data_IF_098481498622
#
_entry.id   IF_098481498622
#
_cell.length_a   1.000
_cell.length_b   1.000
_cell.length_c   1.000
_cell.angle_alpha   90.00
_cell.angle_beta   90.00
_cell.angle_gamma   90.00
#
_symmetry.space_group_name_H-M   'P 1'
#
loop_
_entity.id
_entity.type
_entity.pdbx_description
1 polymer ?
2 non-polymer ?
3 non-polymer ?
4 water ?
#
# COMPACT_ATOMS: atom_id res chain seq x y z
N UNK A 8 -14.06 3.05 -5.97
CA UNK A 8 -14.17 2.19 -4.75
C UNK A 8 -15.40 1.25 -4.74
N UNK A 9 -16.31 1.39 -5.72
CA UNK A 9 -17.45 0.45 -5.95
C UNK A 9 -17.31 -0.39 -7.24
N UNK A 10 -16.19 -0.25 -7.93
CA UNK A 10 -15.89 -1.13 -9.06
C UNK A 10 -15.84 -2.59 -8.58
N UNK A 11 -16.44 -3.49 -9.34
CA UNK A 11 -16.49 -4.92 -9.00
C UNK A 11 -15.73 -5.74 -10.04
N UNK A 12 -15.77 -7.07 -9.89
CA UNK A 12 -15.24 -7.97 -10.92
C UNK A 12 -16.04 -7.80 -12.19
N UNK A 13 -15.41 -8.07 -13.33
CA UNK A 13 -16.15 -8.09 -14.60
C UNK A 13 -17.03 -9.33 -14.70
N UNK A 14 -18.06 -9.25 -15.54
CA UNK A 14 -19.05 -10.32 -15.66
C UNK A 14 -18.53 -11.56 -16.37
N UNK A 15 -17.60 -11.38 -17.28
CA UNK A 15 -17.01 -12.52 -17.99
C UNK A 15 -15.50 -12.57 -17.79
N UNK A 16 -14.96 -13.76 -18.02
CA UNK A 16 -13.54 -14.01 -17.88
C UNK A 16 -12.80 -13.14 -18.88
N UNK A 17 -11.84 -12.37 -18.39
CA UNK A 17 -11.01 -11.53 -19.21
C UNK A 17 -9.82 -12.31 -19.77
N UNK A 18 -9.18 -13.10 -18.92
CA UNK A 18 -7.92 -13.78 -19.26
C UNK A 18 -8.21 -15.24 -19.60
N UNK A 21 -4.14 -17.24 -24.37
CA UNK A 21 -2.95 -16.46 -24.59
C UNK A 21 -3.25 -15.24 -25.45
N UNK A 22 -2.93 -14.05 -24.94
CA UNK A 22 -3.42 -12.77 -25.52
C UNK A 22 -2.47 -11.65 -25.11
N UNK A 23 -2.43 -10.62 -25.93
CA UNK A 23 -1.73 -9.38 -25.57
C UNK A 23 -2.75 -8.29 -25.34
N UNK A 24 -2.60 -7.55 -24.23
CA UNK A 24 -3.46 -6.43 -23.90
C UNK A 24 -2.70 -5.13 -24.06
N UNK A 25 -2.94 -4.41 -25.15
CA UNK A 25 -2.34 -3.11 -25.39
C UNK A 25 -3.31 -2.05 -24.93
N UNK A 26 -2.95 -1.35 -23.86
CA UNK A 26 -3.76 -0.33 -23.24
C UNK A 26 -2.98 0.99 -23.36
N UNK A 27 -3.63 2.09 -23.03
CA UNK A 27 -2.96 3.38 -23.01
C UNK A 27 -1.85 3.38 -21.99
N UNK A 28 -0.62 3.37 -22.47
CA UNK A 28 0.53 3.56 -21.60
C UNK A 28 1.33 2.30 -21.33
N UNK A 29 0.75 1.13 -21.61
CA UNK A 29 1.42 -0.11 -21.28
C UNK A 29 0.79 -1.29 -22.02
N UNK A 30 1.56 -2.37 -22.12
CA UNK A 30 1.11 -3.60 -22.71
C UNK A 30 1.37 -4.77 -21.74
N UNK A 31 0.33 -5.58 -21.51
CA UNK A 31 0.44 -6.79 -20.73
C UNK A 31 0.29 -8.01 -21.62
N UNK A 32 1.05 -9.04 -21.29
CA UNK A 32 0.97 -10.34 -21.92
C UNK A 32 0.26 -11.28 -20.98
N UNK A 33 -0.68 -12.04 -21.53
CA UNK A 33 -1.39 -13.05 -20.81
C UNK A 33 -1.08 -14.41 -21.47
N UNK A 34 -0.36 -15.27 -20.78
CA UNK A 34 -0.03 -16.61 -21.27
C UNK A 34 -0.89 -17.62 -20.54
N UNK A 35 -1.62 -18.44 -21.28
CA UNK A 35 -2.52 -19.44 -20.68
C UNK A 35 -2.17 -20.87 -21.14
N UNK A 36 -1.95 -21.77 -20.21
CA UNK A 36 -1.74 -23.20 -20.52
C UNK A 36 -3.10 -23.85 -20.67
N UNK A 37 -3.38 -24.43 -21.84
CA UNK A 37 -4.73 -24.89 -22.12
C UNK A 37 -5.19 -26.04 -21.23
N UNK A 38 -4.31 -26.99 -20.93
CA UNK A 38 -4.67 -28.14 -20.10
C UNK A 38 -5.00 -27.78 -18.66
N UNK A 39 -4.13 -26.99 -18.04
CA UNK A 39 -4.30 -26.64 -16.62
C UNK A 39 -5.14 -25.38 -16.40
N UNK A 40 -5.33 -24.59 -17.45
CA UNK A 40 -5.97 -23.28 -17.37
C UNK A 40 -5.23 -22.30 -16.43
N UNK A 41 -3.91 -22.49 -16.32
CA UNK A 41 -3.04 -21.65 -15.50
C UNK A 41 -2.61 -20.43 -16.31
N UNK A 42 -2.76 -19.25 -15.71
CA UNK A 42 -2.48 -17.99 -16.36
C UNK A 42 -1.23 -17.37 -15.76
N UNK A 43 -0.38 -16.84 -16.62
CA UNK A 43 0.77 -16.04 -16.22
C UNK A 43 0.56 -14.67 -16.88
N UNK A 44 0.41 -13.63 -16.06
CA UNK A 44 0.05 -12.29 -16.50
C UNK A 44 1.17 -11.33 -16.13
N UNK A 45 1.68 -10.59 -17.11
CA UNK A 45 2.85 -9.75 -16.91
C UNK A 45 2.99 -8.65 -17.91
N UNK A 46 3.56 -7.54 -17.46
CA UNK A 46 3.97 -6.44 -18.35
C UNK A 46 4.83 -7.05 -19.47
N UNK A 48 6.96 -5.88 -21.32
CA UNK A 48 8.36 -5.45 -21.23
C UNK A 48 9.21 -6.31 -20.30
N UNK A 49 8.59 -7.11 -19.43
CA UNK A 49 9.34 -8.01 -18.57
C UNK A 49 10.11 -9.05 -19.37
N UNK A 51 12.12 -11.61 -17.50
CA UNK A 51 12.56 -12.71 -16.63
C UNK A 51 11.47 -13.68 -16.23
N UNK A 52 10.30 -13.55 -16.82
CA UNK A 52 9.14 -14.34 -16.42
C UNK A 52 9.39 -15.83 -16.38
N UNK A 53 10.13 -16.35 -17.35
CA UNK A 53 10.39 -17.78 -17.43
C UNK A 53 11.88 -18.12 -17.30
N UNK A 54 12.66 -17.20 -16.75
CA UNK A 54 14.11 -17.36 -16.58
C UNK A 54 14.43 -18.20 -15.34
N UNK A 56 16.51 -19.36 -12.11
CA UNK A 56 17.32 -18.68 -11.08
C UNK A 56 18.64 -19.41 -10.97
N UNK A 57 19.72 -18.69 -11.22
CA UNK A 57 21.06 -19.29 -11.20
C UNK A 57 22.04 -18.41 -10.47
N UNK A 58 23.16 -19.01 -10.10
CA UNK A 58 24.34 -18.26 -9.73
C UNK A 58 24.88 -17.63 -10.99
N UNK A 60 27.68 -16.20 -11.75
CA UNK A 60 29.09 -16.50 -12.04
C UNK A 60 29.28 -17.80 -12.83
N UNK A 61 28.39 -18.76 -12.61
CA UNK A 61 28.56 -20.12 -13.13
C UNK A 61 27.41 -20.65 -13.98
N UNK A 62 26.21 -20.09 -13.81
CA UNK A 62 25.04 -20.63 -14.47
C UNK A 62 24.40 -21.83 -13.78
N UNK A 64 22.13 -23.83 -11.17
CA UNK A 64 20.81 -23.52 -10.62
C UNK A 64 20.89 -23.28 -9.11
N UNK A 65 20.15 -22.31 -8.61
CA UNK A 65 20.04 -22.06 -7.18
C UNK A 65 18.78 -22.76 -6.71
N UNK A 66 18.90 -23.69 -5.76
CA UNK A 66 17.75 -24.49 -5.30
C UNK A 66 17.45 -24.34 -3.81
N UNK A 67 17.96 -23.29 -3.17
CA UNK A 67 17.50 -22.93 -1.81
C UNK A 67 16.06 -22.46 -1.79
N UNK A 68 15.43 -22.51 -0.61
CA UNK A 68 14.05 -22.06 -0.47
C UNK A 68 13.84 -21.01 0.63
N UNK A 69 14.73 -20.97 1.61
CA UNK A 69 14.61 -20.06 2.77
C UNK A 69 15.01 -18.65 2.38
N UNK A 70 14.05 -17.74 2.47
CA UNK A 70 14.30 -16.35 2.01
C UNK A 70 15.39 -15.62 2.77
N UNK A 71 15.64 -16.02 4.01
CA UNK A 71 16.76 -15.44 4.76
C UNK A 71 18.15 -15.82 4.22
N UNK A 72 18.19 -16.73 3.25
CA UNK A 72 19.44 -17.03 2.54
C UNK A 72 19.66 -16.09 1.32
N UNK A 73 18.68 -15.24 1.00
CA UNK A 73 18.80 -14.30 -0.12
C UNK A 73 18.53 -12.82 0.22
N UNK A 74 17.66 -12.54 1.20
CA UNK A 74 17.37 -11.13 1.58
C UNK A 74 17.33 -10.94 3.09
N UNK A 75 17.65 -9.73 3.52
CA UNK A 75 17.53 -9.37 4.92
C UNK A 75 16.06 -9.10 5.21
N UNK A 76 15.57 -9.71 6.28
CA UNK A 76 14.18 -9.52 6.69
C UNK A 76 13.93 -8.07 7.01
N UNK A 77 12.80 -7.55 6.54
CA UNK A 77 12.34 -6.23 6.95
C UNK A 77 10.85 -6.29 7.13
N UNK A 78 10.42 -6.08 8.36
CA UNK A 78 9.04 -6.23 8.72
C UNK A 78 8.15 -5.28 7.95
N UNK A 79 8.48 -3.99 7.99
CA UNK A 79 7.68 -3.01 7.32
C UNK A 79 7.57 -3.25 5.82
N UNK A 81 7.97 -5.96 4.13
CA UNK A 81 7.17 -7.15 3.86
C UNK A 81 5.67 -6.89 3.98
N UNK A 82 5.30 -6.18 5.04
CA UNK A 82 3.89 -5.90 5.27
C UNK A 82 3.39 -4.88 4.29
N UNK A 83 4.27 -3.97 3.87
CA UNK A 83 3.84 -2.98 2.87
C UNK A 83 3.53 -3.64 1.53
N UNK A 84 4.31 -4.65 1.14
CA UNK A 84 4.03 -5.39 -0.10
C UNK A 84 2.67 -6.05 -0.04
N UNK A 85 2.36 -6.67 1.09
CA UNK A 85 1.05 -7.28 1.32
C UNK A 85 -0.07 -6.22 1.26
N UNK A 86 0.19 -5.08 1.89
CA UNK A 86 -0.78 -4.00 1.89
C UNK A 86 -1.06 -3.48 0.47
N UNK A 87 -0.02 -3.30 -0.33
CA UNK A 87 -0.17 -2.83 -1.71
C UNK A 87 -1.09 -3.76 -2.50
N UNK A 88 -0.88 -5.06 -2.34
CA UNK A 88 -1.74 -6.03 -3.02
C UNK A 88 -3.18 -5.92 -2.52
N UNK A 89 -3.35 -5.92 -1.22
CA UNK A 89 -4.70 -5.95 -0.63
C UNK A 89 -5.48 -4.69 -1.03
N UNK A 90 -4.84 -3.54 -0.92
CA UNK A 90 -5.51 -2.22 -1.10
C UNK A 90 -5.90 -1.96 -2.55
N UNK A 91 -5.28 -2.65 -3.49
CA UNK A 91 -5.62 -2.50 -4.92
C UNK A 91 -7.02 -3.01 -5.28
N UNK A 92 -7.55 -3.90 -4.45
CA UNK A 92 -8.88 -4.46 -4.65
C UNK A 92 -9.92 -3.73 -3.82
N UNK A 93 -11.05 -3.39 -4.44
CA UNK A 93 -12.18 -2.77 -3.71
C UNK A 93 -12.85 -3.82 -2.83
N UNK A 95 -15.92 -4.50 -2.94
CA UNK A 95 -16.80 -5.27 -3.84
C UNK A 95 -16.06 -6.45 -4.52
N UNK A 97 -13.19 -7.85 -3.39
CA UNK A 97 -12.71 -8.78 -2.37
C UNK A 97 -13.85 -9.70 -1.90
N UNK A 98 -15.04 -9.13 -1.73
CA UNK A 98 -16.22 -9.89 -1.34
C UNK A 98 -16.60 -10.96 -2.37
N UNK A 99 -16.43 -10.66 -3.66
CA UNK A 99 -16.71 -11.61 -4.72
C UNK A 99 -15.64 -12.67 -4.83
N UNK A 100 -14.41 -12.31 -4.48
CA UNK A 100 -13.26 -13.22 -4.64
C UNK A 100 -13.30 -14.35 -3.62
N UNK A 101 -13.72 -14.06 -2.39
CA UNK A 101 -13.78 -15.05 -1.35
C UNK A 101 -12.40 -15.59 -0.93
N UNK A 103 -10.31 -17.69 -2.45
CA UNK A 103 -9.28 -18.02 -3.46
C UNK A 103 -8.11 -17.02 -3.41
N UNK A 104 -6.88 -17.53 -3.55
CA UNK A 104 -5.69 -16.67 -3.49
C UNK A 104 -5.01 -16.47 -4.84
N UNK A 105 -4.43 -15.28 -5.00
CA UNK A 105 -3.65 -14.85 -6.15
C UNK A 105 -2.19 -15.17 -5.87
N UNK A 107 1.48 -13.69 -6.49
CA UNK A 107 2.22 -12.52 -6.91
C UNK A 107 3.68 -12.86 -6.83
N UNK A 108 4.46 -12.44 -7.84
CA UNK A 108 5.89 -12.64 -7.85
C UNK A 108 6.61 -11.31 -8.08
N UNK A 110 10.42 -9.88 -8.70
CA UNK A 110 11.80 -10.24 -9.05
C UNK A 110 12.70 -9.07 -8.71
N UNK A 111 13.63 -9.33 -7.80
CA UNK A 111 14.50 -8.29 -7.28
C UNK A 111 15.89 -8.30 -7.90
N UNK A 112 16.47 -7.12 -8.00
CA UNK A 112 17.87 -6.97 -8.38
C UNK A 112 18.75 -7.55 -7.30
N UNK A 113 19.72 -8.37 -7.68
CA UNK A 113 20.64 -8.90 -6.68
C UNK A 113 21.70 -7.87 -6.24
N UNK A 114 21.74 -6.75 -6.92
CA UNK A 114 22.65 -5.65 -6.57
C UNK A 114 22.00 -4.67 -5.61
N UNK A 115 20.81 -4.21 -5.93
CA UNK A 115 20.15 -3.16 -5.15
C UNK A 115 19.01 -3.65 -4.31
N UNK A 116 18.47 -4.82 -4.63
CA UNK A 116 17.28 -5.30 -3.93
C UNK A 116 15.99 -4.62 -4.35
N UNK A 117 16.03 -3.79 -5.39
CA UNK A 117 14.84 -3.16 -5.93
C UNK A 117 14.04 -4.14 -6.77
N UNK A 118 12.74 -3.90 -6.83
CA UNK A 118 11.85 -4.73 -7.61
C UNK A 118 11.97 -4.37 -9.07
N UNK A 120 10.80 -6.48 -11.70
CA UNK A 120 9.61 -6.97 -12.42
C UNK A 120 8.62 -7.57 -11.42
N UNK A 121 7.35 -7.58 -11.84
CA UNK A 121 6.26 -8.20 -11.10
C UNK A 121 5.46 -9.02 -12.09
N UNK A 122 5.02 -10.19 -11.67
CA UNK A 122 4.06 -10.94 -12.47
C UNK A 122 3.07 -11.64 -11.58
N UNK A 123 1.98 -12.08 -12.19
CA UNK A 123 0.82 -12.63 -11.48
C UNK A 123 0.48 -14.02 -12.05
N UNK A 124 0.01 -14.92 -11.17
CA UNK A 124 -0.48 -16.23 -11.60
C UNK A 124 -1.81 -16.52 -10.93
N UNK A 125 -2.72 -17.11 -11.71
CA UNK A 125 -3.98 -17.58 -11.22
C UNK A 125 -4.57 -18.50 -12.29
N UNK A 126 -5.76 -19.04 -12.07
CA UNK A 126 -6.40 -19.93 -13.05
C UNK A 126 -7.59 -19.25 -13.69
N UNK A 127 -7.93 -19.64 -14.91
CA UNK A 127 -9.01 -18.98 -15.64
C UNK A 127 -10.37 -19.21 -14.99
N UNK A 128 -10.47 -20.26 -14.18
CA UNK A 128 -11.72 -20.57 -13.50
C UNK A 128 -11.84 -19.91 -12.12
N UNK A 129 -10.87 -19.07 -11.76
CA UNK A 129 -10.89 -18.35 -10.51
C UNK A 129 -11.34 -16.91 -10.71
N UNK A 130 -11.79 -16.25 -9.63
CA UNK A 130 -12.29 -14.87 -9.77
C UNK A 130 -11.22 -13.86 -10.19
N UNK A 131 -9.94 -14.17 -9.97
CA UNK A 131 -8.84 -13.31 -10.45
C UNK A 131 -8.85 -13.12 -11.96
N UNK A 132 -9.45 -14.06 -12.67
CA UNK A 132 -9.55 -14.00 -14.11
C UNK A 132 -10.60 -12.99 -14.61
N UNK A 134 -10.66 -9.88 -12.87
CA UNK A 134 -10.17 -8.67 -12.26
C UNK A 134 -9.67 -7.72 -13.37
N UNK A 135 -10.17 -6.48 -13.41
CA UNK A 135 -9.72 -5.54 -14.43
C UNK A 135 -8.22 -5.36 -14.44
N UNK A 136 -7.66 -5.24 -15.63
CA UNK A 136 -6.22 -5.14 -15.81
C UNK A 136 -5.60 -4.00 -15.02
N UNK A 137 -6.31 -2.88 -14.86
CA UNK A 137 -5.74 -1.75 -14.14
C UNK A 137 -5.40 -2.06 -12.68
N UNK A 138 -6.10 -3.03 -12.07
CA UNK A 138 -5.77 -3.48 -10.71
C UNK A 138 -4.36 -4.09 -10.65
N UNK A 139 -4.09 -5.02 -11.56
CA UNK A 139 -2.77 -5.64 -11.65
C UNK A 139 -1.69 -4.62 -11.97
N UNK A 140 -1.98 -3.73 -12.90
CA UNK A 140 -1.03 -2.67 -13.23
C UNK A 140 -0.69 -1.83 -11.99
N UNK A 141 -1.69 -1.44 -11.21
CA UNK A 141 -1.49 -0.62 -10.02
C UNK A 141 -0.58 -1.35 -9.01
N UNK A 142 -0.82 -2.63 -8.83
CA UNK A 142 0.03 -3.43 -7.95
C UNK A 142 1.47 -3.44 -8.47
N UNK A 143 1.64 -3.71 -9.75
CA UNK A 143 2.98 -3.73 -10.36
C UNK A 143 3.71 -2.41 -10.10
N UNK A 144 3.05 -1.30 -10.43
CA UNK A 144 3.65 0.02 -10.32
C UNK A 144 4.01 0.37 -8.89
N UNK A 146 4.44 -1.72 -6.22
CA UNK A 146 5.51 -2.58 -5.72
C UNK A 146 6.87 -2.12 -6.21
N UNK A 148 7.73 0.85 -7.17
CA UNK A 148 8.01 2.19 -6.62
C UNK A 148 8.48 2.11 -5.16
N UNK A 149 7.87 1.25 -4.34
CA UNK A 149 8.04 1.31 -2.89
C UNK A 149 8.84 0.23 -2.21
N UNK A 150 8.91 -0.94 -2.82
CA UNK A 150 9.44 -2.11 -2.11
C UNK A 150 10.87 -2.46 -2.49
N UNK A 151 11.68 -2.74 -1.49
CA UNK A 151 13.01 -3.28 -1.71
C UNK A 151 13.47 -4.02 -0.49
N UNK A 152 14.37 -4.97 -0.69
CA UNK A 152 14.99 -5.73 0.37
C UNK A 152 16.47 -5.80 0.07
N UNK A 154 19.80 -7.47 -0.53
CA UNK A 154 20.33 -8.78 -0.85
C UNK A 154 21.49 -9.18 0.09
N UNK A 155 21.46 -10.42 0.57
CA UNK A 155 22.49 -10.94 1.47
C UNK A 155 22.79 -12.37 1.11
N UNK A 156 23.91 -12.88 1.63
CA UNK A 156 24.33 -14.27 1.46
C UNK A 156 24.27 -14.69 -0.02
N UNK A 157 23.51 -15.72 -0.34
CA UNK A 157 23.46 -16.20 -1.72
C UNK A 157 22.76 -15.23 -2.67
N UNK A 158 21.88 -14.38 -2.15
CA UNK A 158 21.11 -13.48 -3.00
C UNK A 158 21.98 -12.54 -3.81
N UNK A 160 24.66 -13.25 -5.18
CA UNK A 160 25.34 -14.02 -6.24
C UNK A 160 24.41 -14.47 -7.36
N UNK A 161 23.11 -14.17 -7.25
CA UNK A 161 22.12 -14.69 -8.20
C UNK A 161 21.89 -13.75 -9.35
N UNK A 162 21.29 -14.26 -10.42
CA UNK A 162 20.86 -13.42 -11.52
C UNK A 162 19.69 -12.54 -11.09
N UNK A 163 18.76 -13.11 -10.31
CA UNK A 163 17.71 -12.31 -9.68
C UNK A 163 17.20 -13.05 -8.46
N UNK A 164 16.50 -12.31 -7.61
CA UNK A 164 15.95 -12.88 -6.41
C UNK A 164 14.42 -12.95 -6.57
N UNK A 166 10.68 -13.53 -5.14
CA UNK A 166 9.80 -13.59 -3.97
C UNK A 166 8.38 -13.77 -4.47
N UNK A 167 7.88 -15.00 -4.36
CA UNK A 167 6.57 -15.34 -4.85
C UNK A 167 5.72 -15.77 -3.67
N UNK A 168 4.48 -15.26 -3.61
CA UNK A 168 3.59 -15.59 -2.52
C UNK A 168 2.13 -15.60 -2.93
N UNK A 170 -1.75 -14.69 -1.87
CA UNK A 170 -2.48 -13.75 -1.01
C UNK A 170 -3.90 -13.58 -1.52
N UNK A 172 -7.03 -10.64 -1.18
CA UNK A 172 -7.40 -9.33 -0.59
C UNK A 172 -8.49 -9.52 0.46
N UNK A 173 -8.33 -8.86 1.59
CA UNK A 173 -9.30 -9.02 2.69
C UNK A 173 -9.65 -7.68 3.37
N UNK A 174 -9.01 -6.57 2.99
CA UNK A 174 -9.33 -5.27 3.60
C UNK A 174 -8.54 -5.03 4.89
N UNK A 176 -5.85 -3.39 7.43
CA UNK A 176 -5.29 -2.08 7.77
C UNK A 176 -3.87 -1.98 7.30
N UNK A 177 -3.38 -0.75 7.08
CA UNK A 177 -1.97 -0.61 6.72
C UNK A 177 -1.06 -1.05 7.84
N UNK A 178 0.19 -1.40 7.50
CA UNK A 178 1.12 -1.79 8.54
C UNK A 178 1.43 -0.63 9.50
N UNK A 179 1.79 -1.00 10.72
CA UNK A 179 2.40 -0.05 11.63
C UNK A 179 3.67 0.51 10.97
N UNK A 180 3.85 1.84 11.04
CA UNK A 180 5.04 2.37 10.40
C UNK A 180 6.32 1.91 11.12
N UNK A 181 7.45 1.91 10.42
CA UNK A 181 8.71 1.62 11.08
C UNK A 181 9.06 2.84 12.00
N UNK A 182 9.87 2.63 13.04
CA UNK A 182 10.21 3.80 13.85
C UNK A 182 11.15 4.76 13.08
N UNK A 183 11.14 6.03 13.44
CA UNK A 183 11.98 6.99 12.73
C UNK A 183 13.45 6.71 13.01
N UNK A 184 14.28 6.77 11.97
CA UNK A 184 15.74 6.66 12.13
C UNK A 184 16.28 7.83 12.94
N UNK A 185 17.40 7.62 13.64
CA UNK A 185 18.08 8.63 14.47
C UNK A 185 17.14 9.30 15.48
N UNK B 9 -2.62 30.14 -5.35
CA UNK B 9 -1.57 29.78 -6.34
C UNK B 9 -0.31 29.21 -5.70
N UNK B 10 -0.33 28.98 -4.39
CA UNK B 10 0.77 28.29 -3.71
C UNK B 10 0.96 26.90 -4.34
N UNK B 11 2.21 26.54 -4.60
CA UNK B 11 2.52 25.26 -5.23
C UNK B 11 3.39 24.41 -4.27
N UNK B 12 3.82 23.25 -4.74
CA UNK B 12 4.77 22.44 -3.99
C UNK B 12 6.08 23.19 -3.86
N UNK B 13 6.80 22.92 -2.79
CA UNK B 13 8.11 23.51 -2.61
C UNK B 13 9.12 22.87 -3.55
N UNK B 14 10.19 23.58 -3.84
CA UNK B 14 11.19 23.13 -4.81
C UNK B 14 12.05 21.98 -4.31
N UNK B 15 12.27 21.92 -3.00
CA UNK B 15 13.04 20.83 -2.44
C UNK B 15 12.22 20.05 -1.41
N UNK B 16 12.66 18.83 -1.18
CA UNK B 16 11.99 17.94 -0.24
C UNK B 16 12.08 18.57 1.16
N UNK B 17 10.93 18.69 1.81
CA UNK B 17 10.84 19.23 3.16
C UNK B 17 11.08 18.16 4.21
N UNK B 18 10.47 16.98 3.99
CA UNK B 18 10.48 15.91 4.98
C UNK B 18 11.50 14.87 4.55
N UNK B 21 14.26 12.44 9.94
CA UNK B 21 13.55 12.60 11.18
C UNK B 21 13.83 13.98 11.75
N UNK B 22 12.76 14.74 12.00
CA UNK B 22 12.86 16.17 12.33
C UNK B 22 11.64 16.59 13.14
N UNK B 23 11.81 17.60 13.99
CA UNK B 23 10.68 18.24 14.66
C UNK B 23 10.49 19.61 14.05
N UNK B 24 9.25 19.93 13.68
CA UNK B 24 8.89 21.23 13.13
C UNK B 24 8.10 22.02 14.18
N UNK B 25 8.74 22.97 14.84
CA UNK B 25 8.08 23.85 15.80
C UNK B 25 7.75 25.12 15.06
N UNK B 26 6.46 25.37 14.84
CA UNK B 26 6.04 26.62 14.22
C UNK B 26 5.22 27.39 15.24
N UNK B 27 4.97 28.67 14.99
CA UNK B 27 4.16 29.46 15.88
C UNK B 27 2.74 28.90 15.85
N UNK B 28 2.37 28.18 16.91
CA UNK B 28 1.02 27.66 17.07
C UNK B 28 0.86 26.15 17.19
N UNK B 29 1.91 25.38 16.84
CA UNK B 29 1.89 23.89 16.94
C UNK B 29 3.24 23.29 16.60
N UNK B 30 3.42 22.01 16.97
CA UNK B 30 4.63 21.26 16.66
C UNK B 30 4.28 19.93 15.96
N UNK B 31 4.92 19.68 14.83
CA UNK B 31 4.80 18.39 14.12
C UNK B 31 6.10 17.63 14.21
N UNK B 32 5.96 16.32 14.32
CA UNK B 32 7.06 15.40 14.26
C UNK B 32 7.04 14.73 12.89
N UNK B 33 8.21 14.64 12.29
CA UNK B 33 8.41 13.97 11.04
C UNK B 33 9.37 12.82 11.31
N UNK B 34 8.86 11.58 11.26
CA UNK B 34 9.70 10.41 11.45
C UNK B 34 9.97 9.79 10.09
N UNK B 35 11.24 9.59 9.75
CA UNK B 35 11.59 9.01 8.46
C UNK B 35 12.43 7.78 8.68
N UNK B 36 11.98 6.67 8.11
CA UNK B 36 12.75 5.44 8.13
C UNK B 36 13.75 5.51 7.00
N UNK B 37 15.03 5.49 7.33
CA UNK B 37 16.06 5.74 6.32
C UNK B 37 16.06 4.68 5.21
N UNK B 38 15.90 3.41 5.55
CA UNK B 38 15.90 2.31 4.55
C UNK B 38 14.78 2.40 3.53
N UNK B 39 13.54 2.56 4.02
CA UNK B 39 12.38 2.59 3.13
C UNK B 39 12.06 3.98 2.59
N UNK B 40 12.60 5.02 3.23
CA UNK B 40 12.24 6.41 2.95
C UNK B 40 10.76 6.72 3.18
N UNK B 41 10.16 5.96 4.10
CA UNK B 41 8.77 6.13 4.48
C UNK B 41 8.69 7.21 5.57
N UNK B 42 7.76 8.13 5.40
CA UNK B 42 7.57 9.24 6.31
C UNK B 42 6.27 9.06 7.08
N UNK B 43 6.33 9.27 8.38
CA UNK B 43 5.16 9.36 9.22
C UNK B 43 5.19 10.79 9.80
N UNK B 44 4.16 11.55 9.47
CA UNK B 44 4.07 12.97 9.82
C UNK B 44 2.86 13.16 10.73
N UNK B 45 3.09 13.76 11.90
CA UNK B 45 2.06 13.87 12.91
C UNK B 45 2.29 14.99 13.92
N UNK B 46 1.20 15.51 14.44
CA UNK B 46 1.22 16.45 15.57
C UNK B 46 1.98 15.79 16.71
N UNK B 48 1.99 16.23 19.72
CA UNK B 48 1.10 15.88 20.84
C UNK B 48 0.44 14.50 20.71
N UNK B 49 0.39 13.93 19.51
CA UNK B 49 -0.21 12.61 19.32
C UNK B 49 0.56 11.53 20.10
N UNK B 51 -0.57 8.00 19.82
CA UNK B 51 -0.97 6.67 19.34
C UNK B 51 -0.39 6.28 17.99
N UNK B 52 0.54 7.07 17.48
CA UNK B 52 1.09 6.84 16.15
C UNK B 52 1.68 5.43 15.94
N UNK B 53 2.30 4.89 16.98
CA UNK B 53 2.94 3.57 16.90
C UNK B 53 2.26 2.56 17.81
N UNK B 54 1.02 2.84 18.22
CA UNK B 54 0.27 1.96 19.09
C UNK B 54 -0.45 0.92 18.25
N UNK B 56 -3.25 -1.64 17.28
CA UNK B 56 -4.69 -1.78 17.46
C UNK B 56 -4.96 -3.19 17.96
N UNK B 57 -5.66 -3.29 19.09
CA UNK B 57 -5.95 -4.59 19.69
C UNK B 57 -7.39 -4.63 20.20
N UNK B 58 -7.88 -5.85 20.40
CA UNK B 58 -9.09 -6.06 21.18
C UNK B 58 -8.72 -5.77 22.62
N UNK B 60 -10.14 -6.29 25.47
CA UNK B 60 -10.39 -7.37 26.44
C UNK B 60 -9.30 -8.45 26.48
N UNK B 61 -8.61 -8.67 25.36
CA UNK B 61 -7.67 -9.78 25.24
C UNK B 61 -6.24 -9.38 24.86
N UNK B 62 -6.07 -8.21 24.25
CA UNK B 62 -4.75 -7.79 23.75
C UNK B 62 -4.39 -8.38 22.41
N UNK B 64 -4.16 -8.76 18.48
CA UNK B 64 -4.07 -7.77 17.41
C UNK B 64 -5.31 -7.83 16.53
N UNK B 65 -5.75 -6.65 16.09
CA UNK B 65 -6.83 -6.51 15.14
C UNK B 65 -6.18 -6.25 13.80
N UNK B 66 -6.39 -7.13 12.84
CA UNK B 66 -5.70 -7.00 11.53
C UNK B 66 -6.42 -6.08 10.56
N UNK B 67 -7.74 -6.09 10.70
CA UNK B 67 -8.62 -5.37 9.79
C UNK B 67 -9.12 -6.31 8.71
N UNK B 68 -10.39 -6.14 8.38
CA UNK B 68 -10.99 -6.94 7.34
C UNK B 68 -12.25 -6.23 6.84
N UNK B 69 -12.57 -6.38 5.56
CA UNK B 69 -13.84 -5.87 5.04
C UNK B 69 -15.00 -6.54 5.76
N UNK B 70 -14.78 -7.74 6.29
CA UNK B 70 -15.81 -8.51 6.99
C UNK B 70 -16.01 -8.11 8.45
N UNK B 71 -15.23 -7.16 8.94
CA UNK B 71 -15.31 -6.72 10.32
C UNK B 71 -15.72 -5.25 10.35
N UNK B 72 -16.93 -4.99 10.83
CA UNK B 72 -17.39 -3.60 10.90
C UNK B 72 -16.93 -2.94 12.19
N UNK B 73 -16.44 -1.72 12.06
CA UNK B 73 -16.04 -0.92 13.21
C UNK B 73 -16.87 0.35 13.38
N UNK B 74 -17.43 0.86 12.29
CA UNK B 74 -18.27 2.05 12.35
C UNK B 74 -19.54 1.87 11.51
N UNK B 75 -20.57 2.63 11.86
CA UNK B 75 -21.77 2.68 11.05
C UNK B 75 -21.49 3.48 9.79
N UNK B 76 -21.79 2.87 8.65
CA UNK B 76 -21.56 3.46 7.35
C UNK B 76 -22.33 4.78 7.26
N UNK B 77 -21.64 5.82 6.78
CA UNK B 77 -22.23 7.15 6.63
C UNK B 77 -21.56 7.77 5.43
N UNK B 78 -22.23 7.66 4.30
CA UNK B 78 -21.70 8.13 3.02
C UNK B 78 -21.36 9.63 3.10
N UNK B 79 -22.29 10.40 3.63
CA UNK B 79 -22.14 11.85 3.71
C UNK B 79 -20.92 12.23 4.54
N UNK B 81 -18.21 10.39 5.13
CA UNK B 81 -17.04 10.02 4.35
C UNK B 81 -16.76 11.06 3.26
N UNK B 82 -17.81 11.57 2.64
CA UNK B 82 -17.65 12.65 1.66
C UNK B 82 -17.10 13.94 2.24
N UNK B 83 -17.49 14.29 3.45
CA UNK B 83 -16.90 15.46 4.12
C UNK B 83 -15.41 15.25 4.39
N UNK B 84 -15.02 14.06 4.83
CA UNK B 84 -13.61 13.76 5.05
C UNK B 84 -12.80 13.91 3.77
N UNK B 85 -13.33 13.37 2.67
CA UNK B 85 -12.66 13.48 1.37
C UNK B 85 -12.58 14.95 0.92
N UNK B 86 -13.66 15.69 1.16
CA UNK B 86 -13.72 17.12 0.83
C UNK B 86 -12.65 17.91 1.59
N UNK B 87 -12.49 17.61 2.88
CA UNK B 87 -11.46 18.27 3.69
C UNK B 87 -10.07 18.07 3.09
N UNK B 88 -9.76 16.84 2.74
CA UNK B 88 -8.44 16.53 2.19
C UNK B 88 -8.28 17.23 0.82
N UNK B 89 -9.28 17.14 -0.05
CA UNK B 89 -9.26 17.75 -1.38
C UNK B 89 -9.00 19.26 -1.29
N UNK B 90 -9.77 19.92 -0.42
CA UNK B 90 -9.76 21.39 -0.35
C UNK B 90 -8.54 21.99 0.30
N UNK B 91 -7.79 21.19 1.03
CA UNK B 91 -6.56 21.68 1.66
C UNK B 91 -5.43 21.91 0.67
N UNK B 92 -5.48 21.28 -0.49
CA UNK B 92 -4.47 21.45 -1.53
C UNK B 92 -4.97 22.48 -2.55
N UNK B 93 -4.08 23.30 -3.08
CA UNK B 93 -4.44 24.15 -4.22
C UNK B 93 -4.46 23.32 -5.49
N UNK B 95 -2.79 24.09 -8.09
CA UNK B 95 -1.39 24.02 -8.50
C UNK B 95 -0.67 22.81 -7.87
N UNK B 97 -2.16 20.08 -6.66
CA UNK B 97 -2.80 18.85 -7.14
C UNK B 97 -2.32 18.46 -8.53
N UNK B 98 -2.16 19.46 -9.38
CA UNK B 98 -1.62 19.26 -10.73
C UNK B 98 -0.18 18.75 -10.74
N UNK B 99 0.64 19.21 -9.79
CA UNK B 99 2.02 18.74 -9.69
C UNK B 99 2.11 17.34 -9.07
N UNK B 100 1.14 17.00 -8.24
CA UNK B 100 1.17 15.73 -7.53
C UNK B 100 0.93 14.56 -8.47
N UNK B 101 0.06 14.74 -9.46
CA UNK B 101 -0.24 13.65 -10.40
C UNK B 101 -0.99 12.49 -9.75
N UNK B 103 -0.04 10.03 -7.71
CA UNK B 103 0.39 9.51 -6.42
C UNK B 103 -0.63 9.86 -5.32
N UNK B 104 -0.91 8.90 -4.44
CA UNK B 104 -1.86 9.09 -3.34
C UNK B 104 -1.21 9.24 -1.98
N UNK B 105 -1.84 10.06 -1.14
CA UNK B 105 -1.43 10.30 0.25
C UNK B 105 -2.17 9.29 1.13
N UNK B 107 -3.92 8.90 4.66
CA UNK B 107 -4.43 9.65 5.82
C UNK B 107 -4.98 8.64 6.79
N UNK B 108 -4.62 8.78 8.06
CA UNK B 108 -5.15 7.90 9.10
C UNK B 108 -5.83 8.74 10.20
N UNK B 110 -7.61 8.25 13.91
CA UNK B 110 -7.79 7.35 15.03
C UNK B 110 -8.97 7.84 15.87
N UNK B 111 -9.99 7.00 15.99
CA UNK B 111 -11.24 7.33 16.65
C UNK B 111 -11.40 6.69 18.02
N UNK B 112 -12.13 7.37 18.89
CA UNK B 112 -12.52 6.80 20.15
C UNK B 112 -13.51 5.67 19.91
N UNK B 113 -13.31 4.49 20.54
CA UNK B 113 -14.25 3.39 20.39
C UNK B 113 -15.52 3.64 21.20
N UNK B 114 -15.50 4.69 22.03
CA UNK B 114 -16.68 5.08 22.81
C UNK B 114 -17.56 6.11 22.12
N UNK B 115 -16.96 7.20 21.63
CA UNK B 115 -17.71 8.31 21.06
C UNK B 115 -17.66 8.39 19.55
N UNK B 116 -16.67 7.74 18.93
CA UNK B 116 -16.48 7.87 17.49
C UNK B 116 -15.92 9.21 17.04
N UNK B 117 -15.43 10.01 17.98
CA UNK B 117 -14.74 11.25 17.60
C UNK B 117 -13.31 10.96 17.21
N UNK B 118 -12.78 11.81 16.33
CA UNK B 118 -11.41 11.71 15.83
C UNK B 118 -10.47 12.26 16.89
N UNK B 120 -6.95 11.62 16.86
CA UNK B 120 -5.64 11.92 16.25
C UNK B 120 -5.70 11.67 14.74
N UNK B 121 -4.84 12.36 14.01
CA UNK B 121 -4.70 12.21 12.57
C UNK B 121 -3.22 12.12 12.30
N UNK B 122 -2.84 11.24 11.39
CA UNK B 122 -1.45 11.27 10.92
C UNK B 122 -1.41 10.98 9.42
N UNK B 123 -0.25 11.27 8.82
CA UNK B 123 -0.08 11.19 7.39
C UNK B 123 1.12 10.32 7.05
N UNK B 124 1.01 9.60 5.94
CA UNK B 124 2.13 8.80 5.47
C UNK B 124 2.35 8.96 3.98
N UNK B 125 3.62 9.01 3.61
CA UNK B 125 4.04 9.07 2.22
C UNK B 125 5.54 8.76 2.19
N UNK B 126 6.13 8.73 0.99
CA UNK B 126 7.56 8.48 0.86
C UNK B 126 8.28 9.77 0.51
N UNK B 127 9.55 9.86 0.89
CA UNK B 127 10.31 11.11 0.64
C UNK B 127 10.48 11.40 -0.85
N UNK B 128 10.38 10.36 -1.67
CA UNK B 128 10.54 10.50 -3.12
C UNK B 128 9.22 10.83 -3.83
N UNK B 129 8.13 10.98 -3.08
CA UNK B 129 6.84 11.34 -3.65
C UNK B 129 6.60 12.84 -3.48
N UNK B 130 5.69 13.40 -4.28
CA UNK B 130 5.45 14.86 -4.21
C UNK B 130 4.89 15.35 -2.86
N UNK B 131 4.26 14.47 -2.10
CA UNK B 131 3.74 14.80 -0.76
C UNK B 131 4.85 15.26 0.18
N UNK B 132 6.09 14.87 -0.12
CA UNK B 132 7.24 15.30 0.67
C UNK B 132 7.66 16.77 0.41
N UNK B 134 5.02 19.12 0.15
CA UNK B 134 3.80 19.82 0.51
C UNK B 134 4.04 20.62 1.79
N UNK B 135 3.78 21.94 1.77
CA UNK B 135 3.99 22.76 2.98
C UNK B 135 3.23 22.22 4.19
N UNK B 136 3.87 22.31 5.36
CA UNK B 136 3.30 21.78 6.59
C UNK B 136 1.91 22.30 6.93
N UNK B 137 1.61 23.56 6.60
CA UNK B 137 0.30 24.11 6.95
C UNK B 137 -0.84 23.36 6.28
N UNK B 138 -0.59 22.74 5.13
CA UNK B 138 -1.61 21.92 4.46
C UNK B 138 -2.02 20.72 5.34
N UNK B 139 -1.03 19.98 5.83
CA UNK B 139 -1.30 18.86 6.71
C UNK B 139 -1.96 19.28 8.03
N UNK B 140 -1.49 20.38 8.61
CA UNK B 140 -2.10 20.89 9.83
C UNK B 140 -3.56 21.20 9.63
N UNK B 141 -3.89 21.86 8.53
CA UNK B 141 -5.27 22.20 8.24
C UNK B 141 -6.15 20.96 8.16
N UNK B 142 -5.65 19.93 7.46
CA UNK B 142 -6.39 18.70 7.36
C UNK B 142 -6.64 18.09 8.74
N UNK B 143 -5.60 18.03 9.56
CA UNK B 143 -5.72 17.47 10.90
C UNK B 143 -6.79 18.16 11.70
N UNK B 144 -6.69 19.49 11.73
CA UNK B 144 -7.62 20.29 12.52
C UNK B 144 -9.05 20.11 12.06
N UNK B 146 -10.44 17.64 10.13
CA UNK B 146 -10.95 16.30 10.40
C UNK B 146 -11.33 16.11 11.86
N UNK B 148 -12.29 18.29 14.08
CA UNK B 148 -13.45 19.07 14.54
C UNK B 148 -14.75 18.63 13.89
N UNK B 149 -14.69 18.15 12.65
CA UNK B 149 -15.89 17.94 11.86
C UNK B 149 -16.35 16.49 11.68
N UNK B 150 -15.42 15.56 11.71
CA UNK B 150 -15.69 14.17 11.35
C UNK B 150 -15.92 13.30 12.58
N UNK B 151 -17.01 12.54 12.56
CA UNK B 151 -17.23 11.53 13.58
C UNK B 151 -18.13 10.45 13.00
N UNK B 152 -17.99 9.25 13.52
CA UNK B 152 -18.76 8.11 13.08
C UNK B 152 -19.22 7.36 14.32
N UNK B 154 -19.34 4.18 16.53
CA UNK B 154 -18.71 2.85 16.66
C UNK B 154 -19.75 1.78 16.80
N UNK B 155 -19.53 0.65 16.15
CA UNK B 155 -20.43 -0.49 16.25
C UNK B 155 -19.62 -1.78 16.22
N UNK B 156 -20.26 -2.87 16.65
CA UNK B 156 -19.73 -4.23 16.47
C UNK B 156 -18.30 -4.34 16.97
N UNK B 157 -17.35 -4.73 16.12
CA UNK B 157 -15.98 -4.93 16.58
C UNK B 157 -15.31 -3.64 17.02
N UNK B 158 -15.75 -2.51 16.47
CA UNK B 158 -15.15 -1.21 16.80
C UNK B 158 -15.29 -0.88 18.28
N UNK B 160 -15.06 -2.87 20.61
CA UNK B 160 -14.21 -3.77 21.37
C UNK B 160 -12.74 -3.42 21.28
N UNK B 161 -12.38 -2.41 20.52
CA UNK B 161 -10.98 -2.10 20.26
C UNK B 161 -10.45 -1.04 21.22
N UNK B 162 -9.13 -0.95 21.33
CA UNK B 162 -8.54 0.15 22.08
C UNK B 162 -8.79 1.50 21.37
N UNK B 163 -8.66 1.50 20.04
CA UNK B 163 -9.01 2.65 19.19
C UNK B 163 -9.48 2.12 17.84
N UNK B 164 -10.23 2.91 17.11
CA UNK B 164 -10.65 2.54 15.77
C UNK B 164 -9.78 3.28 14.75
N UNK B 166 -9.24 4.44 10.97
CA UNK B 166 -9.76 4.62 9.64
C UNK B 166 -8.66 5.22 8.78
N UNK B 167 -8.12 4.42 7.88
CA UNK B 167 -7.01 4.84 7.04
C UNK B 167 -7.45 4.72 5.60
N UNK B 168 -7.10 5.69 4.77
CA UNK B 168 -7.41 5.64 3.35
C UNK B 168 -6.37 6.36 2.53
N UNK B 170 -5.73 8.77 -0.81
CA UNK B 170 -6.46 9.77 -1.59
C UNK B 170 -5.49 10.64 -2.35
N UNK B 172 -5.53 14.30 -3.72
CA UNK B 172 -6.32 15.52 -3.59
C UNK B 172 -6.72 16.10 -4.94
N UNK B 173 -7.89 16.71 -5.00
CA UNK B 173 -8.36 17.29 -6.25
C UNK B 173 -7.95 18.76 -6.29
N UNK B 174 -7.75 19.34 -5.12
CA UNK B 174 -7.33 20.72 -5.00
C UNK B 174 -8.53 21.64 -4.88
#
# INVERSE_FOLDING_TARGET
>A
GQDXPIRTEESLEGTVIYXXTTTFEVDGYTYQCDVDDGSQFVTLYNXENXLTYEXIVYXDTGXTYIGSWSSNVIEYDRFXSQQADFIVDQAFTXAXADEIGXTELXITXLLSPNTGEVXEVNFNFFTFEPYAXVPLHVYREIEVXLXEQIHFXPIEEGXQLNYIXLAWXQXPQGXLPPLPPPGSLX
>B
GQDXPIRTEESLEGTVIYXXTTTFEVDGYTYQCDVDDGSQFVTLYNXENXLTYEXIVYXDTGXTYIGSWSSNVIEYDRFXSQQADFIVDQAFTXAXADEIGXTELXITXLLSPNTGEVXEVNFNFFTFEPYAXVPLHVYREIEVXLXEQIHFXPIEEGXQLNYIXLAWXQXPQGXLPPLPPPGSLX
#
